data_IF_670104686628
#
_entry.id   IF_670104686628
#
_cell.length_a   1.000
_cell.length_b   1.000
_cell.length_c   1.000
_cell.angle_alpha   90.00
_cell.angle_beta   90.00
_cell.angle_gamma   90.00
#
_symmetry.space_group_name_H-M   'P 1'
#
loop_
_entity.id
_entity.type
_entity.pdbx_description
1 polymer ?
#
# COMPACT_ATOMS: atom_id res chain seq x y z
N UNK A 1 25.88 9.72 10.44
CA UNK A 1 24.55 8.59 9.89
C UNK A 1 23.73 9.03 10.77
N UNK A 2 22.63 8.86 10.04
CA UNK A 2 21.07 9.46 10.75
C UNK A 2 20.69 8.09 11.86
N UNK A 3 20.25 8.35 12.72
CA UNK A 3 19.61 7.94 13.57
C UNK A 3 17.89 7.46 13.32
N UNK A 4 18.28 6.15 13.32
CA UNK A 4 16.77 5.52 12.49
C UNK A 4 15.53 5.52 13.90
N UNK A 5 14.81 6.52 13.64
CA UNK A 5 13.59 7.26 14.45
C UNK A 5 12.71 5.69 14.62
N UNK A 6 12.68 5.54 15.86
CA UNK A 6 12.01 4.75 16.40
C UNK A 6 10.55 5.21 16.09
N UNK A 7 9.76 3.69 15.28
CA UNK A 7 8.15 3.88 15.10
C UNK A 7 7.54 5.04 16.06
N UNK A 8 7.43 4.70 17.19
CA UNK A 8 7.17 5.53 18.23
C UNK A 8 7.63 6.85 18.42
N UNK A 9 8.78 7.17 18.23
CA UNK A 9 9.23 8.35 18.34
C UNK A 9 8.35 9.28 16.77
N UNK A 10 8.19 8.52 15.84
CA UNK A 10 8.10 9.40 14.82
C UNK A 10 6.28 9.57 14.86
N UNK A 11 5.66 8.93 15.32
CA UNK A 11 4.11 8.80 16.02
C UNK A 11 4.05 9.78 16.95
N UNK A 12 4.73 9.82 18.14
CA UNK A 12 4.19 10.63 18.74
C UNK A 12 4.84 12.41 17.82
N UNK A 13 5.98 12.66 17.43
CA UNK A 13 6.53 13.99 17.06
C UNK A 13 4.96 14.11 16.20
N UNK A 14 4.58 13.17 14.69
CA UNK A 14 3.71 13.94 14.15
C UNK A 14 2.42 14.29 15.05
N UNK A 15 1.93 13.57 15.97
CA UNK A 15 0.56 13.85 16.65
C UNK A 15 1.24 15.18 17.63
N UNK A 16 2.37 15.24 17.99
CA UNK A 16 1.94 16.39 18.77
C UNK A 16 2.51 17.72 17.63
N UNK A 17 3.01 17.44 16.85
CA UNK A 17 3.24 18.84 15.98
C UNK A 17 1.42 19.21 14.96
N UNK A 18 1.12 18.09 14.40
CA UNK A 18 -0.46 18.22 14.00
C UNK A 18 -0.98 18.35 14.49
N UNK A 19 -1.47 18.00 16.07
CA UNK A 19 -2.56 18.61 16.31
C UNK A 19 -2.71 19.83 17.21
N UNK A 20 -1.03 20.62 17.16
CA UNK A 20 -0.67 21.91 17.83
C UNK A 20 -1.11 22.88 16.09
N UNK A 21 -1.27 22.64 15.74
CA UNK A 21 -1.49 23.29 14.36
C UNK A 21 -3.27 24.09 14.18
N UNK A 22 -3.22 25.40 13.97
CA UNK A 22 -4.76 25.72 13.77
C UNK A 22 -5.53 24.68 12.81
N UNK A 23 -5.29 24.45 11.93
CA UNK A 23 -5.91 23.73 11.32
C UNK A 23 -5.21 22.06 11.45
N UNK A 24 -5.96 21.28 12.29
CA UNK A 24 -5.28 20.36 12.57
C UNK A 24 -5.58 19.23 11.61
N UNK A 25 -4.16 18.19 11.42
CA UNK A 25 -3.79 17.00 10.66
C UNK A 25 -2.96 15.97 10.98
N UNK A 26 -3.22 15.15 10.75
CA UNK A 26 -2.55 14.06 11.20
C UNK A 26 -1.63 13.19 9.91
N UNK A 27 -0.84 12.31 9.45
CA UNK A 27 -0.49 11.56 8.57
C UNK A 27 -1.42 10.55 8.34
N UNK A 28 -1.77 10.20 6.82
CA UNK A 28 -3.11 8.90 7.00
C UNK A 28 -2.82 8.01 6.86
N UNK A 29 -0.98 7.38 6.93
CA UNK A 29 -0.36 6.09 7.75
C UNK A 29 -0.57 5.70 8.76
N UNK A 30 -1.16 6.71 9.39
CA UNK A 30 -2.07 6.30 11.06
C UNK A 30 -3.29 6.01 10.56
N UNK A 31 -4.04 5.62 9.62
CA UNK A 31 -5.28 4.94 9.08
C UNK A 31 -5.54 3.51 9.55
N UNK A 32 -3.94 2.95 9.01
CA UNK A 32 -3.57 1.52 8.51
C UNK A 32 -3.19 0.63 9.76
N UNK A 33 -3.45 0.77 11.14
CA UNK A 33 -3.02 -0.16 11.70
C UNK A 33 -3.97 -1.56 11.37
N UNK A 34 -4.07 -2.55 12.55
CA UNK A 34 -4.81 -3.65 12.39
C UNK A 34 -6.47 -3.29 11.66
N UNK A 35 -7.02 -2.69 13.10
CA UNK A 35 -8.51 -2.51 12.42
C UNK A 35 -8.72 -1.26 10.86
N UNK A 36 -7.85 -0.54 10.73
CA UNK A 36 -7.90 0.17 9.79
C UNK A 36 -7.99 -0.15 8.70
N UNK A 37 -6.92 -0.86 8.64
CA UNK A 37 -6.32 -2.15 7.42
C UNK A 37 -7.44 -3.03 6.95
N UNK A 38 -8.44 -3.93 7.98
CA UNK A 38 -9.09 -4.47 7.63
C UNK A 38 -10.20 -3.72 7.11
N UNK A 39 -10.41 -2.54 7.48
CA UNK A 39 -12.04 -1.80 7.26
C UNK A 39 -11.25 -1.39 5.45
N UNK A 40 -9.89 -1.23 5.27
CA UNK A 40 -9.63 -0.69 4.01
C UNK A 40 -9.85 -1.61 2.92
N UNK A 41 -9.81 -2.95 3.51
CA UNK A 41 -10.19 -3.91 2.82
C UNK A 41 -11.45 -4.31 2.35
N UNK A 42 -12.38 -4.40 3.45
CA UNK A 42 -13.81 -3.96 3.13
C UNK A 42 -14.02 -2.82 2.44
N UNK A 43 -13.56 -1.85 2.57
CA UNK A 43 -13.70 -0.28 1.20
C UNK A 43 -13.02 -1.01 -0.38
N UNK A 44 -12.03 -1.87 0.32
CA UNK A 44 -11.87 -2.55 -1.24
C UNK A 44 -12.83 -3.32 -2.02
N UNK A 45 -13.86 -3.86 -1.40
CA UNK A 45 -14.89 -4.96 -1.47
C UNK A 45 -15.76 -4.10 -2.02
N UNK A 46 -16.20 -2.71 -1.96
CA UNK A 46 -17.62 -1.76 -1.85
C UNK A 46 -17.72 -1.43 -3.57
N UNK A 47 -19.16 -1.87 -4.44
CA UNK A 47 -18.94 -0.94 -5.92
C UNK A 47 -18.52 0.32 -6.07
N UNK A 48 -18.93 1.20 -5.07
CA UNK A 48 -18.39 2.35 -5.39
C UNK A 48 -17.29 2.75 -5.21
N UNK A 49 -16.05 1.69 -4.64
CA UNK A 49 -14.45 1.72 -4.63
C UNK A 49 -14.06 0.75 -5.48
N UNK A 50 -14.58 1.39 -6.89
CA UNK A 50 -13.84 0.39 -8.05
C UNK A 50 -12.06 0.43 -8.26
N UNK A 51 -11.24 1.18 -7.80
CA UNK A 51 -9.92 1.59 -8.01
C UNK A 51 -8.78 0.38 -7.63
N UNK A 52 -9.32 -1.07 -6.71
CA UNK A 52 -9.10 -2.16 -6.79
C UNK A 52 -9.40 -3.00 -7.73
N UNK A 53 -10.31 -3.51 -7.70
CA UNK A 53 -11.21 -3.63 -9.01
C UNK A 53 -10.41 -3.68 -10.38
N UNK A 54 -10.43 -2.52 -10.72
CA UNK A 54 -9.87 -2.29 -11.87
C UNK A 54 -8.11 -2.17 -12.30
N UNK A 55 -7.52 -1.96 -10.83
CA UNK A 55 -6.09 -1.97 -10.62
C UNK A 55 -6.04 -3.86 -11.53
N UNK A 56 -6.88 -4.59 -10.46
CA UNK A 56 -6.76 -6.12 -10.53
C UNK A 56 -6.99 -6.84 -12.02
N UNK A 57 -8.40 -6.01 -12.54
CA UNK A 57 -8.38 -6.50 -13.91
C UNK A 57 -6.84 -6.06 -15.14
N UNK A 58 -6.58 -5.05 -15.05
CA UNK A 58 -5.89 -3.98 -15.77
C UNK A 58 -4.14 -5.21 -15.64
N UNK A 59 -4.14 -5.44 -14.42
CA UNK A 59 -3.04 -6.53 -14.51
C UNK A 59 -3.45 -7.94 -15.19
N UNK A 60 -4.50 -8.68 -14.77
CA UNK A 60 -4.50 -9.79 -15.55
C UNK A 60 -5.16 -9.76 -16.75
N UNK A 61 -5.44 -8.92 -17.06
CA UNK A 61 -5.51 -8.76 -18.78
C UNK A 61 -3.76 -8.80 -19.30
N UNK A 62 -2.93 -8.02 -18.58
CA UNK A 62 -1.38 -7.58 -19.31
C UNK A 62 -0.03 -8.21 -18.95
N UNK A 63 -0.48 -9.08 -17.45
CA UNK A 63 0.25 -10.01 -17.14
C UNK A 63 1.69 -10.79 -18.02
N UNK A 64 0.89 -11.34 -18.76
CA UNK A 64 1.70 -12.21 -20.24
C UNK A 64 2.31 -10.94 -20.61
N UNK A 65 1.86 -10.11 -21.31
CA UNK A 65 2.42 -8.93 -21.97
C UNK A 65 3.56 -8.21 -21.71
N UNK A 66 3.50 -7.98 -20.12
CA UNK A 66 4.08 -7.22 -18.92
C UNK A 66 5.57 -8.27 -18.71
N UNK A 67 4.92 -9.68 -18.63
CA UNK A 67 6.43 -10.62 -18.18
C UNK A 67 7.07 -10.63 -19.69
N UNK A 68 6.41 -10.83 -20.78
CA UNK A 68 7.33 -10.90 -22.03
C UNK A 68 8.23 -10.01 -22.18
N UNK A 69 7.96 -8.09 -21.92
CA UNK A 69 8.82 -7.24 -21.78
C UNK A 69 9.70 -7.42 -20.76
N UNK A 70 9.98 -7.95 -19.63
CA UNK A 70 10.59 -7.98 -18.51
C UNK A 70 11.92 -8.65 -18.86
N UNK A 71 11.36 -10.09 -19.72
CA UNK A 71 12.10 -10.97 -19.83
C UNK A 71 12.67 -12.30 -18.68
N UNK A 72 13.27 -13.24 -18.99
CA UNK A 72 12.83 -14.41 -18.10
C UNK A 72 14.70 -14.40 -16.91
N UNK A 73 14.05 -14.88 -15.97
CA UNK A 73 14.97 -14.30 -14.88
C UNK A 73 14.64 -12.85 -14.10
N UNK A 74 14.30 -12.75 -14.28
CA UNK A 74 13.96 -11.13 -13.24
C UNK A 74 12.99 -11.52 -12.26
N UNK A 75 13.22 -10.98 -10.91
CA UNK A 75 12.46 -10.35 -10.20
C UNK A 75 11.60 -9.56 -9.98
N UNK A 76 10.08 -9.66 -9.83
CA UNK A 76 9.52 -8.61 -9.68
C UNK A 76 8.95 -8.42 -8.14
N UNK A 77 9.11 -6.91 -7.54
CA UNK A 77 8.94 -6.92 -6.23
C UNK A 77 7.64 -5.78 -6.54
N UNK A 78 6.60 -5.74 -6.09
CA UNK A 78 5.26 -5.44 -5.77
C UNK A 78 5.62 -4.56 -4.25
N UNK A 79 5.51 -2.92 -4.54
CA UNK A 79 5.44 -2.22 -3.27
C UNK A 79 4.14 -2.24 -2.20
N UNK A 80 3.09 -2.74 -3.38
CA UNK A 80 1.92 -2.64 -2.50
C UNK A 80 1.73 -3.75 -1.34
N UNK A 81 1.58 -3.51 -0.17
CA UNK A 81 1.05 -4.47 0.83
C UNK A 81 0.00 -4.48 1.27
N UNK A 82 -1.28 -5.17 1.21
CA UNK A 82 -2.34 -5.72 1.84
C UNK A 82 -2.86 -7.10 2.12
N UNK A 83 -2.91 -7.91 0.68
CA UNK A 83 -2.67 -9.21 0.76
C UNK A 83 -2.23 -9.57 -0.40
N UNK A 84 -1.29 -10.62 -0.04
CA UNK A 84 -0.59 -11.68 -1.40
C UNK A 84 -1.73 -11.94 -2.46
N UNK A 85 -1.84 -11.72 -3.45
CA UNK A 85 -2.15 -12.42 -4.63
C UNK A 85 -1.16 -12.44 -5.69
N UNK A 86 -0.46 -13.34 -5.61
CA UNK A 86 0.25 -13.94 -7.48
C UNK A 86 1.62 -12.88 -7.49
N UNK A 87 2.41 -13.30 -6.62
CA UNK A 87 4.04 -13.30 -7.08
C UNK A 87 4.12 -14.83 -7.75
N UNK A 88 3.83 -15.43 -9.31
CA UNK A 88 4.09 -16.07 -9.76
C UNK A 88 5.77 -15.30 -10.62
N UNK A 89 6.50 -15.77 -9.85
CA UNK A 89 7.94 -16.32 -10.42
C UNK A 89 7.20 -16.73 -12.28
N UNK A 90 7.25 -15.53 -12.92
CA UNK A 90 7.06 -16.10 -14.52
C UNK A 90 8.46 -16.37 -15.33
N UNK A 91 8.52 -17.66 -15.19
CA UNK A 91 9.74 -18.26 -15.71
C UNK A 91 9.36 -18.08 -17.37
#
# INVERSE_FOLDING_TARGET
MPIATSPDLAFRHDVLTGLRQTRKILPCKYLYDETGSALFDQICGLDEYYPTRTELQIMSENAVSIADQIGAGAVLFWIRCQDCLDVEVVC
#
